data_IF_610712469013
#
_entry.id   IF_610712469013
#
_cell.length_a   1.000
_cell.length_b   1.000
_cell.length_c   1.000
_cell.angle_alpha   90.00
_cell.angle_beta   90.00
_cell.angle_gamma   90.00
#
_symmetry.space_group_name_H-M   'P 1'
#
loop_
_entity.id
_entity.type
_entity.pdbx_description
1 polymer ?
#
# COMPACT_ATOMS: atom_id res chain seq x y z
N UNK A 1 1.57 -50.04 -2.08
CA UNK A 1 0.30 -49.65 -2.49
C UNK A 1 0.25 -48.32 -1.85
N UNK A 2 0.00 -47.19 -2.60
CA UNK A 2 -0.27 -45.91 -2.57
C UNK A 2 -1.21 -45.60 -1.55
N UNK A 3 -1.19 -45.77 -0.18
CA UNK A 3 -2.48 -44.78 0.73
C UNK A 3 -3.08 -43.50 0.55
N UNK A 4 -4.42 -43.59 0.89
CA UNK A 4 -5.15 -42.02 0.52
C UNK A 4 -4.56 -41.19 0.74
N UNK A 5 -3.57 -41.39 1.92
CA UNK A 5 -3.05 -39.94 2.51
C UNK A 5 -1.87 -39.60 1.51
N UNK A 6 -1.45 -40.51 0.13
CA UNK A 6 0.15 -40.22 0.01
C UNK A 6 -0.37 -39.52 -1.62
N UNK A 7 -1.63 -39.20 -1.55
CA UNK A 7 -2.22 -38.50 -3.05
C UNK A 7 -1.87 -36.62 -2.71
N UNK A 8 -0.86 -36.57 -3.21
CA UNK A 8 -0.90 -35.16 -2.93
C UNK A 8 -1.80 -34.04 -4.05
N UNK A 9 -2.45 -33.76 -2.96
CA UNK A 9 -3.77 -32.62 -3.35
C UNK A 9 -3.20 -31.43 -3.19
N UNK A 10 -2.75 -31.01 -4.04
CA UNK A 10 -1.75 -29.84 -4.18
C UNK A 10 -3.54 -28.21 -3.42
N UNK A 11 -4.78 -28.36 -3.17
CA UNK A 11 -5.53 -27.60 -3.20
C UNK A 11 -5.41 -27.79 -1.18
N UNK A 12 -5.36 -29.21 -0.65
CA UNK A 12 -5.52 -29.07 0.29
C UNK A 12 -4.26 -28.70 1.27
N UNK A 13 -3.41 -29.12 1.00
CA UNK A 13 -1.92 -28.57 1.05
C UNK A 13 -2.33 -27.02 1.73
N UNK A 14 -2.73 -26.03 0.65
CA UNK A 14 -3.05 -24.72 0.41
C UNK A 14 -3.95 -24.64 1.45
N UNK A 15 -5.12 -25.41 1.70
CA UNK A 15 -6.20 -24.85 2.91
C UNK A 15 -5.89 -24.27 4.16
N UNK A 16 -6.45 -23.28 4.09
CA UNK A 16 -6.09 -22.35 5.68
C UNK A 16 -7.28 -22.08 6.05
N UNK A 17 -7.35 -21.91 7.08
CA UNK A 17 -8.70 -21.97 8.45
C UNK A 17 -8.58 -20.15 8.31
N UNK A 18 -10.06 -20.31 8.01
CA UNK A 18 -10.57 -18.97 7.82
C UNK A 18 -10.60 -18.50 8.80
N UNK A 19 -10.11 -16.64 8.76
CA UNK A 19 -9.89 -15.75 9.76
C UNK A 19 -9.94 -14.46 9.74
N UNK A 20 -10.70 -13.35 10.38
CA UNK A 20 -11.36 -12.26 10.81
C UNK A 20 -10.20 -11.73 11.81
N UNK A 21 -9.39 -10.93 11.39
CA UNK A 21 -8.48 -10.22 12.74
C UNK A 21 -8.06 -11.12 13.84
N UNK A 22 -8.30 -12.35 13.31
CA UNK A 22 -7.91 -13.60 14.33
C UNK A 22 -8.83 -14.54 15.13
N UNK A 23 -10.13 -13.77 14.89
CA UNK A 23 -11.24 -14.73 14.77
C UNK A 23 -11.74 -15.52 14.04
N UNK A 24 -11.64 -16.52 14.51
CA UNK A 24 -11.54 -18.14 13.33
C UNK A 24 -13.04 -18.09 12.87
N UNK A 25 -13.25 -18.32 12.16
CA UNK A 25 -14.93 -19.04 11.73
C UNK A 25 -14.07 -20.05 10.45
N UNK A 26 -15.67 -20.72 10.29
CA UNK A 26 -15.60 -21.93 9.22
C UNK A 26 -16.61 -21.34 8.02
N UNK A 27 -16.07 -21.72 6.78
CA UNK A 27 -16.24 -21.10 5.31
C UNK A 27 -17.14 -22.11 4.66
N UNK A 28 -19.07 -21.59 4.14
CA UNK A 28 -19.53 -22.69 3.38
C UNK A 28 -19.49 -22.40 2.05
N UNK A 29 -19.39 -20.94 1.87
CA UNK A 29 -19.48 -20.36 0.37
C UNK A 29 -18.54 -18.77 0.39
N UNK A 30 -17.78 -18.64 -0.51
CA UNK A 30 -17.27 -17.45 -0.82
C UNK A 30 -17.00 -16.96 -2.20
N UNK A 31 -17.49 -15.72 -2.29
CA UNK A 31 -16.99 -14.77 -3.22
C UNK A 31 -16.55 -13.63 -3.38
N UNK A 32 -15.78 -14.10 -4.82
CA UNK A 32 -14.71 -12.48 -4.46
C UNK A 32 -15.23 -11.84 -6.20
N UNK A 33 -15.45 -10.55 -6.09
CA UNK A 33 -16.22 -9.87 -7.16
C UNK A 33 -15.11 -8.40 -7.23
N UNK A 34 -14.36 -8.41 -8.57
CA UNK A 34 -13.70 -7.34 -8.70
C UNK A 34 -14.05 -7.28 -10.50
N UNK A 35 -13.29 -5.80 -11.02
CA UNK A 35 -13.13 -5.65 -12.18
C UNK A 35 -12.68 -4.25 -12.85
N UNK A 36 -13.33 -3.95 -13.79
CA UNK A 36 -12.26 -2.26 -14.18
C UNK A 36 -13.76 -1.48 -14.58
N UNK A 37 -14.05 -0.56 -14.39
CA UNK A 37 -14.62 0.96 -14.65
C UNK A 37 -14.68 1.01 -15.68
N UNK A 38 -15.74 0.71 -16.69
CA UNK A 38 -15.79 1.26 -18.62
C UNK A 38 -17.14 2.08 -18.70
N UNK A 39 -16.46 3.25 -19.02
CA UNK A 39 -17.24 3.70 -20.01
C UNK A 39 -17.91 3.98 -21.13
N UNK A 40 -19.02 3.76 -21.35
CA UNK A 40 -19.04 3.35 -22.99
C UNK A 40 -20.06 4.31 -23.57
N UNK A 41 -19.09 5.18 -24.80
CA UNK A 41 -19.42 6.35 -25.37
C UNK A 41 -20.50 5.61 -26.76
N UNK A 42 -21.46 6.16 -26.81
CA UNK A 42 -22.80 5.44 -28.02
C UNK A 42 -22.59 7.21 -28.79
N UNK A 43 -22.50 6.49 -29.91
CA UNK A 43 -22.58 7.69 -31.34
C UNK A 43 -23.89 7.39 -32.00
N UNK A 44 -24.53 8.53 -31.82
CA UNK A 44 -25.92 8.33 -33.39
C UNK A 44 -25.61 7.93 -34.47
N UNK A 45 -26.37 6.63 -35.19
CA UNK A 45 -25.81 6.23 -36.28
C UNK A 45 -24.54 5.15 -36.32
N UNK A 46 -24.34 4.80 -35.30
CA UNK A 46 -23.27 3.90 -35.27
C UNK A 46 -23.28 2.91 -34.29
N UNK A 47 -23.07 1.52 -34.84
CA UNK A 47 -23.65 0.74 -34.39
C UNK A 47 -22.31 -0.06 -33.25
N UNK A 48 -21.20 0.79 -33.59
CA UNK A 48 -19.97 0.23 -32.30
C UNK A 48 -19.86 1.23 -31.45
N UNK A 49 -19.96 1.33 -30.56
CA UNK A 49 -20.04 1.65 -29.17
C UNK A 49 -17.91 2.18 -29.15
N UNK A 50 -17.22 2.74 -28.17
CA UNK A 50 -16.78 2.72 -28.14
C UNK A 50 -16.31 2.85 -26.25
N UNK A 51 -14.98 1.89 -25.78
CA UNK A 51 -15.26 1.67 -24.44
C UNK A 51 -14.21 2.86 -23.94
N UNK A 52 -14.36 3.44 -23.23
CA UNK A 52 -13.28 4.07 -22.13
C UNK A 52 -12.81 3.46 -20.16
N UNK A 53 -11.63 3.00 -20.24
CA UNK A 53 -11.73 2.52 -18.95
C UNK A 53 -11.41 2.98 -17.49
N UNK A 54 -11.56 3.67 -17.11
CA UNK A 54 -11.74 4.08 -15.89
C UNK A 54 -11.26 3.14 -14.71
N UNK A 55 -10.30 2.51 -14.62
CA UNK A 55 -9.29 2.04 -14.07
C UNK A 55 -10.22 0.92 -13.11
N UNK A 56 -9.53 0.12 -11.97
CA UNK A 56 -9.80 -0.87 -11.93
C UNK A 56 -10.85 -0.82 -10.75
N UNK A 57 -12.43 -1.28 -10.26
CA UNK A 57 -13.54 -1.50 -9.84
C UNK A 57 -12.99 -2.28 -8.59
N UNK A 58 -13.38 -1.09 -7.49
CA UNK A 58 -13.21 -2.08 -6.18
C UNK A 58 -13.12 -3.53 -5.32
N UNK A 59 -12.38 -3.89 -5.09
CA UNK A 59 -12.62 -5.59 -4.80
C UNK A 59 -13.29 -5.80 -3.40
N UNK A 60 -14.51 -6.48 -3.90
CA UNK A 60 -15.65 -7.09 -2.66
C UNK A 60 -15.14 -8.77 -2.18
N UNK A 61 -15.46 -9.31 -1.82
CA UNK A 61 -15.86 -10.22 -0.57
C UNK A 61 -17.09 -10.63 -0.15
N UNK A 62 -17.74 -11.40 -0.40
CA UNK A 62 -19.18 -11.58 0.28
C UNK A 62 -18.90 -13.21 0.52
N UNK A 63 -18.89 -13.42 1.74
CA UNK A 63 -18.68 -14.61 3.05
C UNK A 63 -19.85 -15.20 3.10
N UNK A 64 -19.76 -16.31 3.09
CA UNK A 64 -20.75 -17.47 4.03
C UNK A 64 -20.12 -18.13 4.73
N UNK A 65 -20.69 -18.24 6.19
CA UNK A 65 -19.57 -19.10 7.29
C UNK A 65 -20.29 -19.45 8.12
N UNK A 66 -19.91 -20.02 8.75
CA UNK A 66 -20.98 -20.75 10.28
C UNK A 66 -19.31 -20.62 11.57
N UNK A 67 -20.35 -20.69 12.41
CA UNK A 67 -19.95 -21.35 13.68
C UNK A 67 -20.21 -22.11 14.25
N UNK A 68 -19.41 -23.31 14.57
CA UNK A 68 -19.96 -24.62 15.13
C UNK A 68 -19.26 -25.10 16.33
N UNK A 69 -19.97 -25.57 17.80
CA UNK A 69 -19.25 -26.41 18.45
C UNK A 69 -19.43 -25.96 19.67
N UNK A 70 -19.12 -26.56 21.12
CA UNK A 70 -19.84 -26.37 22.45
C UNK A 70 -19.43 -24.41 22.79
N UNK A 71 -18.36 -24.01 22.40
CA UNK A 71 -18.10 -22.70 22.73
C UNK A 71 -18.05 -21.70 21.46
N UNK A 72 -19.22 -22.25 20.89
CA UNK A 72 -19.85 -20.99 19.36
C UNK A 72 -20.38 -19.68 19.82
N UNK A 73 -20.94 -19.83 20.79
CA UNK A 73 -21.58 -18.28 21.46
C UNK A 73 -20.27 -17.16 22.12
N UNK A 74 -19.09 -17.91 22.32
CA UNK A 74 -17.71 -17.25 22.55
C UNK A 74 -17.23 -16.76 21.50
N UNK A 75 -17.09 -17.74 20.54
CA UNK A 75 -16.64 -17.80 19.49
C UNK A 75 -16.88 -16.68 18.33
N UNK A 76 -18.48 -16.61 18.56
CA UNK A 76 -19.54 -15.61 17.81
C UNK A 76 -19.08 -14.21 18.52
N UNK A 77 -19.25 -14.46 19.99
CA UNK A 77 -18.86 -13.13 20.17
C UNK A 77 -17.58 -12.11 20.02
N UNK A 78 -16.54 -13.18 19.98
CA UNK A 78 -15.46 -12.25 19.85
C UNK A 78 -15.76 -12.27 17.86
N UNK A 79 -15.79 -12.96 17.33
CA UNK A 79 -16.22 -12.60 16.03
C UNK A 79 -16.86 -11.31 15.42
N UNK A 80 -17.89 -11.15 16.12
CA UNK A 80 -18.64 -9.66 16.23
C UNK A 80 -17.78 -8.69 16.95
N UNK A 81 -17.35 -8.69 17.74
CA UNK A 81 -16.62 -7.78 18.21
C UNK A 81 -15.43 -7.02 17.00
N UNK A 82 -15.25 -8.17 16.29
CA UNK A 82 -13.89 -8.30 15.62
C UNK A 82 -14.21 -7.53 13.87
N UNK A 83 -15.56 -7.81 14.01
CA UNK A 83 -16.22 -7.15 12.67
C UNK A 83 -16.84 -5.78 12.99
N UNK A 84 -17.08 -5.00 14.39
CA UNK A 84 -17.75 -3.97 14.81
C UNK A 84 -16.11 -3.24 15.26
N UNK A 85 -14.34 -3.66 15.30
CA UNK A 85 -13.47 -3.08 15.88
C UNK A 85 -13.32 -2.03 14.43
N UNK A 86 -12.92 -0.88 14.83
CA UNK A 86 -12.79 0.34 14.03
C UNK A 86 -11.20 -0.40 13.50
N UNK A 87 -11.65 0.40 12.21
CA UNK A 87 -10.49 0.47 11.22
C UNK A 87 -10.34 -1.04 10.03
N UNK A 88 -9.19 -1.19 9.32
CA UNK A 88 -9.08 -2.30 8.61
C UNK A 88 -8.96 -3.39 9.99
N UNK A 89 -8.89 -4.39 8.88
CA UNK A 89 -8.78 -5.95 9.50
C UNK A 89 -7.92 -6.79 8.48
N UNK A 90 -7.01 -7.84 8.91
CA UNK A 90 -6.53 -9.07 7.90
C UNK A 90 -8.14 -9.90 7.82
N UNK A 91 -8.18 -10.60 6.76
CA UNK A 91 -9.05 -11.57 6.25
C UNK A 91 -8.13 -12.68 5.34
N UNK A 92 -8.09 -13.49 6.44
CA UNK A 92 -7.75 -14.89 5.46
C UNK A 92 -8.97 -16.11 5.04
N UNK A 93 -8.69 -16.87 4.02
CA UNK A 93 -9.81 -17.02 3.24
C UNK A 93 -9.09 -18.37 2.92
N UNK A 94 -10.04 -19.61 3.50
CA UNK A 94 -9.58 -20.91 2.87
C UNK A 94 -9.13 -21.05 1.63
N UNK A 95 -9.51 -20.15 0.32
CA UNK A 95 -9.69 -20.20 -1.16
C UNK A 95 -8.59 -19.99 -1.20
N UNK A 96 -7.58 -19.89 -2.16
CA UNK A 96 -6.27 -19.42 -2.52
C UNK A 96 -6.38 -18.09 -3.22
N UNK A 97 -7.95 -18.44 -4.05
CA UNK A 97 -8.30 -17.09 -5.16
C UNK A 97 -9.31 -16.11 -4.53
N UNK A 98 -9.74 -16.39 -3.17
CA UNK A 98 -9.77 -15.08 -2.32
C UNK A 98 -8.81 -14.99 -2.00
N UNK A 99 -7.71 -14.99 -1.91
CA UNK A 99 -6.42 -14.65 -1.38
C UNK A 99 -6.14 -14.48 0.23
N UNK A 100 -4.80 -14.64 0.30
CA UNK A 100 -4.24 -15.14 2.04
C UNK A 100 -3.67 -13.69 2.25
N UNK A 101 -4.25 -13.74 3.67
CA UNK A 101 -4.06 -12.17 4.38
C UNK A 101 -4.01 -10.51 3.65
N UNK A 102 -5.78 -10.35 3.18
CA UNK A 102 -5.71 -9.49 2.35
C UNK A 102 -6.55 -8.42 3.49
N UNK A 103 -6.15 -7.13 3.15
CA UNK A 103 -6.68 -6.44 4.30
C UNK A 103 -7.93 -5.73 3.96
N UNK A 104 -9.21 -5.56 4.33
CA UNK A 104 -9.90 -5.59 4.38
C UNK A 104 -10.67 -4.44 5.27
N UNK A 105 -12.12 -4.03 4.37
CA UNK A 105 -12.84 -3.09 5.49
C UNK A 105 -14.15 -4.08 5.63
N UNK A 106 -14.37 -4.67 6.97
CA UNK A 106 -15.84 -4.89 6.92
C UNK A 106 -17.09 -4.34 6.50
N UNK A 107 -18.03 -4.84 6.22
CA UNK A 107 -18.83 -3.97 5.77
C UNK A 107 -20.18 -4.64 6.44
N UNK A 108 -21.40 -4.84 5.66
CA UNK A 108 -22.25 -4.96 6.38
C UNK A 108 -22.02 -7.00 7.18
N UNK A 109 -22.53 -6.84 7.96
CA UNK A 109 -22.88 -8.47 8.48
C UNK A 109 -24.24 -8.98 8.76
N UNK A 110 -24.79 -10.04 8.37
CA UNK A 110 -26.07 -11.17 9.30
C UNK A 110 -25.77 -12.17 9.92
N UNK A 111 -26.34 -12.33 11.45
CA UNK A 111 -26.12 -13.55 12.15
C UNK A 111 -27.36 -13.97 12.18
N UNK A 112 -27.58 -14.75 11.65
CA UNK A 112 -28.82 -16.06 11.60
C UNK A 112 -28.24 -17.42 13.01
N UNK A 113 -29.34 -17.42 13.74
CA UNK A 113 -29.60 -18.20 14.67
C UNK A 113 -31.02 -19.11 14.45
N UNK A 114 -30.75 -20.39 14.47
CA UNK A 114 -31.93 -20.92 14.00
C UNK A 114 -32.36 -22.26 15.29
N UNK A 115 -33.59 -22.25 16.13
CA UNK A 115 -33.34 -22.56 17.68
C UNK A 115 -33.34 -24.45 17.45
N UNK A 116 -33.72 -24.72 16.07
CA UNK A 116 -33.57 -26.36 16.27
C UNK A 116 -32.14 -26.82 15.66
N UNK A 117 -31.24 -25.55 15.05
CA UNK A 117 -29.78 -25.91 14.84
C UNK A 117 -29.42 -25.49 15.81
N UNK A 118 -29.30 -26.08 17.69
CA UNK A 118 -28.57 -25.97 18.60
C UNK A 118 -27.07 -25.81 18.26
N UNK A 119 -25.89 -24.74 18.59
CA UNK A 119 -24.48 -25.01 18.42
C UNK A 119 -24.49 -24.48 17.32
N UNK A 120 -25.25 -23.71 16.35
CA UNK A 120 -24.45 -23.10 14.92
C UNK A 120 -25.39 -22.11 14.78
N UNK A 121 -24.34 -21.11 14.28
CA UNK A 121 -24.69 -20.30 13.79
C UNK A 121 -24.30 -19.58 12.19
N UNK A 122 -24.75 -19.34 11.94
CA UNK A 122 -24.85 -18.83 10.13
C UNK A 122 -24.28 -17.49 10.41
N UNK A 123 -23.46 -16.69 9.16
CA UNK A 123 -23.00 -15.31 9.18
C UNK A 123 -22.67 -14.94 7.67
N UNK A 124 -23.28 -14.16 7.36
CA UNK A 124 -23.06 -13.51 5.90
C UNK A 124 -22.53 -12.39 6.37
N UNK A 125 -21.44 -11.99 5.50
CA UNK A 125 -20.07 -10.69 5.48
C UNK A 125 -20.16 -10.69 4.18
N UNK A 126 -20.19 -8.99 4.30
CA UNK A 126 -19.05 -8.16 3.07
C UNK A 126 -18.33 -7.69 3.14
N UNK A 127 -17.21 -7.92 2.77
CA UNK A 127 -16.10 -7.05 3.07
C UNK A 127 -15.57 -6.38 1.85
N UNK A 128 -14.93 -4.93 1.98
CA UNK A 128 -14.11 -4.59 0.63
C UNK A 128 -12.56 -4.53 0.68
N UNK A 129 -12.15 -4.26 -0.10
CA UNK A 129 -10.20 -3.80 0.03
C UNK A 129 -10.08 -2.32 0.37
N UNK A 130 -9.14 -2.12 1.44
CA UNK A 130 -8.81 -1.45 2.07
C UNK A 130 -7.68 -1.09 0.77
N UNK A 131 -8.21 0.40 0.59
CA UNK A 131 -7.50 1.13 -0.58
C UNK A 131 -6.80 2.06 0.68
N UNK A 132 -5.11 2.36 0.20
CA UNK A 132 -4.88 3.22 0.52
C UNK A 132 -5.19 4.76 -0.01
N UNK A 133 -5.28 5.57 0.31
CA UNK A 133 -6.04 7.09 0.19
C UNK A 133 -4.74 7.95 -0.79
N UNK A 134 -4.71 7.92 -2.36
CA UNK A 134 -4.29 7.74 -3.22
C UNK A 134 -3.45 9.42 -3.24
N UNK A 135 -4.35 10.01 -2.04
CA UNK A 135 -3.88 11.70 -1.68
C UNK A 135 -2.51 11.65 -0.81
N UNK A 136 -1.44 11.15 -0.92
CA UNK A 136 -0.27 10.96 -0.20
C UNK A 136 0.80 11.70 -0.78
N UNK A 137 0.91 13.27 -0.92
CA UNK A 137 1.99 14.14 -1.43
C UNK A 137 1.19 15.21 -2.54
N UNK A 138 0.60 15.68 -1.89
CA UNK A 138 0.42 17.08 -2.60
C UNK A 138 1.91 17.85 -1.60
N UNK A 139 3.04 17.48 -2.16
CA UNK A 139 4.25 18.77 -0.97
C UNK A 139 3.74 20.00 -1.16
N UNK A 140 3.75 20.54 0.34
CA UNK A 140 3.74 21.97 0.36
C UNK A 140 4.56 22.19 -0.62
N UNK A 141 3.95 23.58 -2.21
CA UNK A 141 5.33 23.58 -2.66
C UNK A 141 6.13 24.90 -2.11
N UNK A 142 7.34 24.57 -2.15
CA UNK A 142 8.52 25.35 -1.17
C UNK A 142 8.48 26.90 -1.40
N UNK A 143 7.35 27.61 -0.28
CA UNK A 143 7.38 29.15 0.06
C UNK A 143 8.44 29.80 0.03
N UNK A 144 9.29 30.32 -0.74
CA UNK A 144 10.03 31.52 -0.97
C UNK A 144 11.48 31.44 -0.35
N UNK A 145 11.61 31.11 1.33
CA UNK A 145 12.62 30.44 1.87
C UNK A 145 13.72 29.86 0.91
N UNK A 146 14.07 28.82 0.02
CA UNK A 146 14.67 28.38 -0.81
C UNK A 146 15.30 29.29 -1.83
N UNK A 147 14.33 30.33 -2.12
CA UNK A 147 14.77 31.35 -3.12
C UNK A 147 15.95 32.58 -2.54
N UNK A 148 15.71 32.27 -1.04
CA UNK A 148 16.36 33.30 -0.29
C UNK A 148 17.53 32.58 -0.23
N UNK A 149 17.72 31.31 -0.06
CA UNK A 149 19.56 30.57 0.16
C UNK A 149 20.32 30.68 -1.13
N UNK A 150 19.51 30.68 -2.01
CA UNK A 150 20.16 30.92 -3.85
C UNK A 150 20.80 32.29 -3.57
N UNK A 151 19.72 33.65 -3.34
CA UNK A 151 20.94 34.50 -2.87
C UNK A 151 22.14 34.94 -2.43
N UNK A 152 22.09 34.31 -1.01
CA UNK A 152 23.29 34.47 -0.30
C UNK A 152 24.49 33.65 -0.53
N UNK A 153 24.25 32.59 -1.28
CA UNK A 153 25.23 31.65 -2.21
C UNK A 153 26.15 32.63 -3.35
N UNK A 154 24.87 33.64 -3.91
CA UNK A 154 25.48 34.36 -5.57
C UNK A 154 26.40 35.36 -4.61
N UNK A 155 25.71 35.99 -3.17
CA UNK A 155 26.42 37.18 -2.56
C UNK A 155 27.92 36.71 -2.15
N UNK A 156 28.02 36.04 -1.61
CA UNK A 156 29.50 35.26 -1.34
C UNK A 156 29.99 34.74 -2.28
N UNK A 157 30.33 34.10 -3.72
CA UNK A 157 30.80 34.37 -4.36
C UNK A 157 30.83 35.35 -5.26
N UNK A 158 30.00 36.38 -5.27
CA UNK A 158 30.66 37.67 -5.54
C UNK A 158 31.97 38.02 -5.04
N UNK A 159 31.52 38.21 -4.04
CA UNK A 159 32.58 38.99 -2.77
C UNK A 159 33.68 37.91 -3.07
N UNK A 160 34.06 36.80 -3.01
CA UNK A 160 35.30 35.83 -3.22
C UNK A 160 35.94 36.09 -4.45
N UNK A 161 35.38 36.30 -5.48
CA UNK A 161 35.84 37.28 -6.53
C UNK A 161 36.83 38.20 -6.84
N UNK A 162 36.06 39.03 -5.96
CA UNK A 162 36.57 40.67 -5.61
C UNK A 162 38.10 40.29 -4.84
N UNK A 163 37.63 39.59 -4.19
CA UNK A 163 39.32 39.62 -3.11
C UNK A 163 40.77 38.82 -3.87
N UNK A 164 40.11 37.93 -4.59
CA UNK A 164 40.80 37.05 -5.29
C UNK A 164 41.75 37.41 -6.41
N UNK A 165 40.95 38.42 -7.52
CA UNK A 165 41.26 38.44 -8.58
C UNK A 165 42.31 39.77 -8.55
N UNK A 166 42.34 40.54 -7.63
CA UNK A 166 43.02 41.85 -7.79
C UNK A 166 44.43 41.83 -7.32
N UNK A 167 44.68 40.99 -6.93
CA UNK A 167 45.96 40.90 -5.95
C UNK A 167 47.21 40.78 -7.48
N UNK A 168 47.36 41.40 -8.13
CA UNK A 168 48.67 41.38 -9.37
C UNK A 168 49.60 41.63 -8.28
N UNK A 169 50.85 40.31 -7.80
CA UNK A 169 51.52 40.41 -7.05
C UNK A 169 52.58 41.41 -7.72
N UNK A 170 53.45 42.06 -6.51
CA UNK A 170 54.13 43.34 -7.30
C UNK A 170 55.36 42.74 -7.77
N UNK A 171 56.30 43.35 -8.36
CA UNK A 171 57.44 42.93 -9.53
C UNK A 171 58.30 42.59 -8.59
N UNK A 172 58.83 42.91 -7.18
CA UNK A 172 58.87 42.60 -6.05
C UNK A 172 58.81 41.14 -5.86
N UNK A 173 57.95 40.62 -5.70
CA UNK A 173 57.13 38.97 -5.12
C UNK A 173 57.53 38.08 -6.65
N UNK A 174 57.59 38.84 -7.50
CA UNK A 174 58.16 37.75 -9.10
C UNK A 174 59.35 37.71 -9.20
N UNK A 175 60.10 38.59 -8.33
CA UNK A 175 61.67 38.75 -9.01
C UNK A 175 62.40 38.09 -7.48
N UNK A 176 61.56 37.62 -6.63
CA UNK A 176 62.12 37.23 -5.44
C UNK A 176 62.03 35.11 -5.50
N UNK A 177 60.84 35.22 -6.23
CA UNK A 177 60.44 33.89 -7.31
C UNK A 177 61.17 33.37 -7.72
N UNK A 178 61.32 34.09 -8.54
CA UNK A 178 62.09 34.09 -9.79
C UNK A 178 64.18 33.55 -8.87
N UNK A 179 64.31 34.10 -8.36
CA UNK A 179 65.39 34.23 -7.54
C UNK A 179 66.12 33.03 -6.92
N UNK A 180 64.71 32.52 -6.52
CA UNK A 180 64.65 31.22 -5.32
C UNK A 180 64.17 30.00 -6.49
N UNK A 181 63.81 30.25 -7.80
CA UNK A 181 63.99 29.08 -8.42
C UNK A 181 64.98 28.89 -9.64
N UNK A 182 65.84 29.92 -9.83
CA UNK A 182 67.33 29.54 -10.37
C UNK A 182 68.70 29.53 -9.61
N UNK A 183 67.97 29.32 -8.07
CA UNK A 183 69.27 28.54 -7.53
C UNK A 183 70.30 29.85 -6.87
N UNK A 184 70.16 31.31 -7.40
CA UNK A 184 71.07 32.49 -7.54
C UNK A 184 70.94 32.75 -5.58
N UNK A 185 71.72 32.41 -4.66
CA UNK A 185 72.39 33.22 -3.47
C UNK A 185 72.77 34.70 -3.84
N UNK A 186 71.35 35.28 -3.11
CA UNK A 186 72.10 36.93 -2.93
C UNK A 186 73.40 36.97 -2.03
N UNK A 187 74.31 37.96 -2.80
CA UNK A 187 75.74 37.88 -2.28
C UNK A 187 74.93 39.68 -1.52
#
# INVERSE_FOLDING_TARGET
>A
MSTIKDIKNPWRDKFQQAAFRGAIFYVESGARSSGRRVVVHTYPKRNDPYSEDMGRTPLSFHVTGFLIGPNYLDDRDILIASLEADGPGTLQMPFDYLGHNIEVMAGTYTITEVRERGGYCSIEMEFTEFGKPGFAGVAPMPTSETLGAAGTVQDTVAAFMSSTIGATPSATQVQALWDTSVGRVPT
#
